data_IF_326534651710
#
_entry.id   IF_326534651710
#
_cell.length_a   1.000
_cell.length_b   1.000
_cell.length_c   1.000
_cell.angle_alpha   90.00
_cell.angle_beta   90.00
_cell.angle_gamma   90.00
#
_symmetry.space_group_name_H-M   'P 1'
#
loop_
_entity.id
_entity.type
_entity.pdbx_description
1 polymer ?
#
# COMPACT_ATOMS: atom_id res chain seq x y z
N UNK A 1 27.59 2.83 31.36
CA UNK A 1 26.31 4.14 31.36
C UNK A 1 25.91 4.86 30.65
N UNK A 2 25.62 4.96 29.60
CA UNK A 2 25.46 6.18 28.96
C UNK A 2 23.77 6.00 28.19
N UNK A 3 23.35 7.04 29.12
CA UNK A 3 21.83 6.90 28.58
C UNK A 3 21.95 7.86 27.41
N UNK A 4 21.60 7.42 25.94
CA UNK A 4 20.85 8.10 25.12
C UNK A 4 19.41 9.18 25.35
N UNK A 5 19.45 10.03 24.55
CA UNK A 5 18.13 11.16 24.93
C UNK A 5 16.93 10.24 24.33
N UNK A 6 16.30 10.68 24.93
CA UNK A 6 14.73 10.65 24.08
C UNK A 6 14.11 11.58 23.58
N UNK A 7 14.37 11.87 22.18
CA UNK A 7 13.52 12.91 21.48
C UNK A 7 11.61 12.68 22.11
N UNK A 8 11.58 13.58 21.71
CA UNK A 8 10.14 13.58 22.15
C UNK A 8 9.32 13.83 21.39
N UNK A 9 8.11 13.04 21.40
CA UNK A 9 7.59 12.72 19.99
C UNK A 9 6.94 14.24 19.10
N UNK A 10 7.14 15.29 20.02
CA UNK A 10 6.54 16.60 19.33
C UNK A 10 7.45 17.02 17.89
N UNK A 11 8.04 16.14 17.25
CA UNK A 11 9.34 16.98 16.59
C UNK A 11 9.16 16.23 15.13
N UNK A 12 8.37 15.76 15.60
CA UNK A 12 7.89 14.56 13.96
C UNK A 12 7.21 15.72 13.20
N UNK A 13 7.83 16.27 12.24
CA UNK A 13 6.66 17.12 11.41
C UNK A 13 6.20 16.21 10.81
N UNK A 14 4.53 16.45 10.43
CA UNK A 14 3.92 15.37 9.50
C UNK A 14 4.73 15.89 7.67
N UNK A 15 5.41 14.86 7.33
CA UNK A 15 5.61 14.94 6.59
C UNK A 15 4.52 15.47 5.76
N UNK A 16 4.76 17.17 4.82
CA UNK A 16 3.41 17.52 4.16
C UNK A 16 3.20 16.78 2.98
N UNK A 17 2.02 16.36 2.84
CA UNK A 17 1.50 15.94 1.31
C UNK A 17 2.23 16.76 -0.10
N UNK A 18 2.92 17.14 0.53
CA UNK A 18 3.62 17.87 -1.08
C UNK A 18 4.45 17.11 -1.49
N UNK A 19 5.24 16.16 -0.44
CA UNK A 19 6.32 15.46 -1.18
C UNK A 19 6.55 13.54 -1.99
N UNK A 20 5.33 13.58 -1.81
CA UNK A 20 4.64 12.08 -2.37
C UNK A 20 4.09 12.61 -3.54
N UNK A 21 3.34 13.95 -3.81
CA UNK A 21 3.04 14.41 -5.48
C UNK A 21 4.01 14.27 -6.18
N UNK A 22 4.85 13.63 -6.58
CA UNK A 22 5.34 13.87 -7.83
C UNK A 22 4.42 14.22 -8.71
N UNK A 23 5.01 15.69 -9.06
CA UNK A 23 4.19 16.87 -10.01
C UNK A 23 3.17 15.91 -10.72
N UNK A 24 1.64 15.77 -10.39
CA UNK A 24 0.81 15.84 -11.06
C UNK A 24 0.56 16.71 -12.00
N UNK A 25 0.56 17.30 -13.12
CA UNK A 25 0.37 17.81 -13.77
C UNK A 25 -0.82 18.25 -14.06
N UNK A 26 -1.52 19.74 -14.06
CA UNK A 26 -2.49 19.62 -14.84
C UNK A 26 -3.37 19.23 -15.95
N UNK A 27 -2.29 18.34 -16.41
CA UNK A 27 -2.49 17.43 -18.08
C UNK A 27 -2.94 16.14 -17.34
N UNK A 28 -2.92 15.75 -16.16
CA UNK A 28 -3.40 14.51 -15.79
C UNK A 28 -4.93 14.56 -15.35
N UNK A 29 -5.27 15.61 -15.03
CA UNK A 29 -6.48 15.45 -14.70
C UNK A 29 -7.41 15.52 -16.04
N UNK A 30 -7.04 15.93 -17.03
CA UNK A 30 -7.67 16.50 -18.45
C UNK A 30 -7.62 15.21 -19.04
N UNK A 31 -6.91 14.20 -18.77
CA UNK A 31 -6.61 12.87 -19.63
C UNK A 31 -8.17 12.47 -19.72
N UNK A 32 -8.29 11.96 -21.54
CA UNK A 32 -9.54 10.81 -21.45
C UNK A 32 -9.57 9.93 -21.05
N UNK A 33 -8.72 9.08 -20.43
CA UNK A 33 -8.37 7.75 -19.73
C UNK A 33 -9.38 7.58 -18.80
N UNK A 34 -9.44 8.93 -18.08
CA UNK A 34 -10.72 9.15 -16.93
C UNK A 34 -12.01 9.32 -17.23
N UNK A 35 -12.37 9.91 -18.83
CA UNK A 35 -13.50 9.91 -19.00
C UNK A 35 -14.20 10.92 -18.45
N UNK A 36 -13.57 12.05 -17.69
CA UNK A 36 -13.83 13.05 -16.91
C UNK A 36 -13.91 12.47 -15.25
N UNK A 37 -13.82 11.50 -15.04
CA UNK A 37 -14.02 10.80 -13.20
C UNK A 37 -13.39 11.07 -12.64
N UNK A 38 -11.84 11.80 -13.11
CA UNK A 38 -10.76 11.94 -12.02
C UNK A 38 -11.09 12.46 -10.59
N UNK A 39 -11.95 13.50 -10.50
CA UNK A 39 -12.54 14.05 -9.73
C UNK A 39 -12.81 13.55 -8.43
N UNK A 40 -14.13 12.06 -9.32
CA UNK A 40 -14.77 11.40 -8.15
C UNK A 40 -13.79 10.32 -7.92
N UNK A 41 -13.00 9.52 -8.43
CA UNK A 41 -12.00 8.77 -7.68
C UNK A 41 -11.33 9.33 -6.59
N UNK A 42 -10.99 10.70 -6.81
CA UNK A 42 -10.11 11.48 -5.85
C UNK A 42 -11.22 11.72 -4.72
N UNK A 43 -12.17 12.10 -4.49
CA UNK A 43 -13.29 12.50 -3.40
C UNK A 43 -13.36 10.99 -3.18
N UNK A 44 -13.87 9.76 -3.26
CA UNK A 44 -13.39 8.42 -3.13
C UNK A 44 -12.21 8.02 -2.55
N UNK A 45 -11.54 8.50 -2.74
CA UNK A 45 -10.15 7.77 -2.14
C UNK A 45 -10.01 8.65 -0.77
N UNK A 46 -10.33 10.20 -1.00
CA UNK A 46 -10.24 10.67 0.57
C UNK A 46 -11.72 10.16 1.54
N UNK A 47 -12.71 9.68 0.79
CA UNK A 47 -13.55 9.52 1.80
C UNK A 47 -12.80 8.18 2.32
N UNK A 48 -12.70 7.29 1.62
CA UNK A 48 -12.03 5.66 1.90
C UNK A 48 -10.91 5.87 2.87
N UNK A 49 -9.97 6.78 2.70
CA UNK A 49 -8.99 7.61 3.62
C UNK A 49 -9.37 7.91 5.35
N UNK A 50 -10.95 8.43 5.24
CA UNK A 50 -11.49 8.99 6.23
C UNK A 50 -11.66 7.48 7.13
N UNK A 51 -12.45 6.66 6.25
CA UNK A 51 -13.22 5.56 6.99
C UNK A 51 -11.90 4.76 7.66
N UNK A 52 -10.74 4.32 7.07
CA UNK A 52 -9.44 3.89 7.37
C UNK A 52 -8.89 4.47 8.62
N UNK A 53 -8.73 5.66 8.54
CA UNK A 53 -8.22 6.57 9.92
C UNK A 53 -9.36 6.44 10.97
N UNK A 54 -10.77 6.31 11.04
CA UNK A 54 -11.16 5.86 12.24
C UNK A 54 -11.23 4.34 12.73
N UNK A 55 -11.20 3.78 11.07
CA UNK A 55 -10.57 1.97 12.08
C UNK A 55 -9.42 2.43 13.08
N UNK A 56 -8.10 2.90 12.59
CA UNK A 56 -7.30 3.29 13.01
C UNK A 56 -7.38 3.72 14.64
N UNK A 57 -8.32 5.07 14.58
CA UNK A 57 -8.63 5.64 15.99
C UNK A 57 -9.43 5.00 17.06
N UNK A 58 -10.63 4.21 16.46
CA UNK A 58 -11.06 3.31 17.37
C UNK A 58 -10.06 2.11 18.23
N UNK A 59 -9.41 1.53 16.45
CA UNK A 59 -8.96 0.51 17.45
C UNK A 59 -7.45 0.74 18.54
N UNK A 60 -7.09 2.08 17.99
CA UNK A 60 -6.05 2.78 19.06
C UNK A 60 -6.59 2.68 20.43
N UNK A 61 -8.03 3.69 20.48
CA UNK A 61 -8.65 3.93 21.80
C UNK A 61 -8.80 2.44 22.61
N UNK A 62 -9.45 1.55 21.81
CA UNK A 62 -9.48 0.28 22.03
C UNK A 62 -7.77 -0.77 23.46
N UNK A 63 -6.85 -0.82 22.62
CA UNK A 63 -6.36 -1.28 22.52
C UNK A 63 -5.00 -0.36 23.48
N UNK A 64 -4.90 0.88 23.00
CA UNK A 64 -4.00 1.50 23.90
C UNK A 64 -2.41 1.71 22.81
N UNK A 65 -2.66 1.24 21.73
CA UNK A 65 -1.51 1.07 21.10
C UNK A 65 -2.15 1.39 19.93
N UNK A 66 -1.02 2.29 18.76
CA UNK A 66 -1.78 2.50 17.24
C UNK A 66 -0.86 1.36 16.71
N UNK A 67 -2.03 0.71 16.01
CA UNK A 67 -1.66 -0.22 14.94
C UNK A 67 -1.12 -0.03 13.55
N UNK A 68 -1.26 1.32 13.47
CA UNK A 68 -1.01 1.42 12.36
C UNK A 68 0.15 2.57 12.07
N UNK A 69 1.49 2.52 11.36
CA UNK A 69 2.25 3.71 11.46
C UNK A 69 2.19 4.74 10.47
N UNK A 70 1.80 4.37 9.42
CA UNK A 70 1.20 5.58 8.34
C UNK A 70 0.68 4.96 7.01
N UNK A 71 -0.42 5.83 6.58
CA UNK A 71 -1.53 5.32 5.67
C UNK A 71 -1.59 6.67 4.20
N UNK A 72 -0.78 5.73 3.35
CA UNK A 72 -0.97 6.70 2.25
C UNK A 72 -2.14 5.75 0.70
N UNK A 73 -2.59 6.89 0.44
CA UNK A 73 -3.77 6.89 -0.99
C UNK A 73 -2.81 7.28 -2.09
N UNK A 74 -3.05 6.80 -3.30
CA UNK A 74 -2.99 7.48 -4.66
C UNK A 74 -4.17 7.18 -5.33
N UNK A 75 -5.08 8.08 -6.19
CA UNK A 75 -5.28 8.00 -8.01
C UNK A 75 -4.28 7.69 -8.99
N UNK A 76 -4.35 6.53 -9.48
CA UNK A 76 -3.14 6.20 -10.64
C UNK A 76 -3.24 7.19 -11.46
N UNK A 77 -1.67 8.01 -11.60
CA UNK A 77 -1.70 8.86 -12.76
C UNK A 77 -2.55 8.23 -14.22
N UNK A 78 -2.84 8.94 -15.35
CA UNK A 78 -2.97 8.48 -16.55
C UNK A 78 -1.74 8.01 -17.52
N UNK A 79 -1.00 8.52 -17.27
CA UNK A 79 0.41 7.21 -18.19
C UNK A 79 0.67 6.04 -17.12
N UNK A 80 0.19 5.57 -16.08
CA UNK A 80 0.28 4.55 -15.39
C UNK A 80 -0.70 3.87 -15.92
N UNK A 81 -1.92 4.22 -16.20
CA UNK A 81 -3.40 3.81 -16.35
C UNK A 81 -3.29 3.21 -17.78
N UNK A 82 -2.58 3.34 -18.68
CA UNK A 82 -2.48 3.62 -20.16
C UNK A 82 -1.60 2.58 -20.29
N UNK A 83 -0.24 2.57 -19.63
CA UNK A 83 0.62 1.10 -19.33
C UNK A 83 0.03 0.02 -18.73
N UNK A 84 -1.07 0.52 -18.23
CA UNK A 84 -1.92 -0.71 -17.56
C UNK A 84 -2.58 -1.73 -18.47
N UNK A 85 -3.47 -0.61 -19.36
CA UNK A 85 -3.92 -0.65 -20.55
C UNK A 85 -3.28 -1.60 -21.72
N UNK A 86 -2.40 -1.18 -22.08
CA UNK A 86 -0.95 -1.72 -22.78
C UNK A 86 -0.85 -2.74 -22.26
N UNK A 87 -0.33 -3.20 -21.37
CA UNK A 87 0.27 -4.49 -21.02
C UNK A 87 -0.78 -5.48 -20.42
N UNK A 88 -2.19 -5.06 -20.68
CA UNK A 88 -3.32 -6.12 -20.59
C UNK A 88 -3.83 -6.12 -21.46
N UNK A 89 -3.39 -5.67 -22.84
CA UNK A 89 -3.93 -6.07 -24.30
C UNK A 89 -5.19 -5.23 -24.15
N UNK A 90 -5.77 -4.22 -23.68
CA UNK A 90 -7.08 -3.52 -23.51
C UNK A 90 -6.82 -2.25 -23.76
N UNK A 91 -7.93 -2.01 -24.36
CA UNK A 91 -8.16 -0.53 -24.86
C UNK A 91 -7.76 0.82 -24.18
N UNK A 92 -7.36 1.87 -24.59
CA UNK A 92 -6.46 2.58 -23.59
C UNK A 92 -7.84 3.55 -23.72
N UNK A 93 -9.37 3.24 -23.20
CA UNK A 93 -10.50 3.92 -23.20
C UNK A 93 -10.88 3.88 -21.32
N UNK A 94 -11.08 4.62 -21.09
CA UNK A 94 -12.47 4.81 -20.03
C UNK A 94 -13.14 3.54 -19.64
N UNK A 95 -13.79 2.91 -20.28
CA UNK A 95 -14.58 1.59 -19.91
C UNK A 95 -13.79 0.56 -20.54
N UNK A 96 -13.02 0.08 -21.25
CA UNK A 96 -12.14 -0.33 -20.99
C UNK A 96 -10.78 -0.72 -19.55
N UNK A 97 -10.58 0.71 -18.95
CA UNK A 97 -9.84 0.99 -17.66
C UNK A 97 -10.79 0.29 -16.62
N UNK A 98 -11.70 1.25 -16.98
CA UNK A 98 -12.38 0.98 -15.37
C UNK A 98 -13.00 -0.26 -14.92
N UNK A 99 -13.66 -1.04 -16.29
CA UNK A 99 -13.77 -2.54 -16.40
C UNK A 99 -12.67 -3.38 -15.79
N UNK A 100 -11.45 -3.34 -16.15
CA UNK A 100 -10.58 -4.19 -15.88
C UNK A 100 -9.67 -4.02 -15.33
N UNK A 101 -9.50 -2.49 -14.83
CA UNK A 101 -8.43 -2.13 -13.85
C UNK A 101 -8.87 -1.86 -12.39
N UNK A 102 -8.19 -3.30 -11.60
CA UNK A 102 -9.10 -2.96 -10.26
C UNK A 102 -8.14 -2.15 -9.61
N UNK A 103 -7.15 -1.35 -9.43
CA UNK A 103 -6.13 -0.91 -8.64
C UNK A 103 -5.92 0.68 -9.11
N UNK A 104 -7.01 1.40 -9.87
CA UNK A 104 -7.16 2.84 -10.56
C UNK A 104 -7.09 3.57 -9.03
N UNK A 105 -7.42 3.05 -8.22
CA UNK A 105 -7.54 3.76 -6.53
C UNK A 105 -6.60 2.84 -5.71
N UNK A 106 -5.69 3.05 -5.14
CA UNK A 106 -4.38 2.77 -4.39
C UNK A 106 -4.58 3.28 -3.13
N UNK A 107 -4.55 2.10 -2.07
CA UNK A 107 -4.50 2.65 -0.43
C UNK A 107 -2.94 1.75 0.11
N UNK A 108 -2.32 1.86 0.72
CA UNK A 108 -1.37 1.57 1.48
C UNK A 108 -1.27 1.90 3.06
N UNK A 109 -1.71 0.44 3.62
CA UNK A 109 -1.53 0.93 5.35
C UNK A 109 -0.43 0.07 5.32
N UNK A 110 0.27 0.51 6.62
CA UNK A 110 1.90 0.20 7.53
C UNK A 110 1.93 -0.09 8.40
N UNK A 111 1.40 -0.96 8.83
CA UNK A 111 1.79 -1.37 10.06
C UNK A 111 2.72 -1.61 11.21
N UNK A 112 3.13 -1.59 12.13
CA UNK A 112 3.90 -2.15 13.42
C UNK A 112 4.28 -2.97 13.29
N UNK A 113 3.32 -4.34 13.67
CA UNK A 113 3.49 -5.14 13.81
C UNK A 113 2.39 -6.54 13.14
N UNK A 114 3.05 -7.94 13.05
CA UNK A 114 2.13 -8.83 11.50
C UNK A 114 1.07 -8.94 12.29
N UNK A 115 0.88 -9.39 13.42
CA UNK A 115 -1.00 -9.39 14.01
C UNK A 115 -1.52 -7.97 13.65
N UNK A 116 -1.11 -6.80 13.65
CA UNK A 116 -1.79 -5.70 13.00
C UNK A 116 -2.38 -5.30 11.34
N UNK A 117 -1.32 -5.98 10.51
CA UNK A 117 -1.62 -6.37 9.19
C UNK A 117 -3.02 -7.23 9.11
N UNK A 118 -3.27 -8.00 9.77
CA UNK A 118 -4.57 -9.28 10.05
C UNK A 118 -5.71 -8.20 10.36
N UNK A 119 -5.44 -7.84 11.36
CA UNK A 119 -5.96 -6.85 12.11
C UNK A 119 -7.06 -5.82 11.81
N UNK A 120 -6.11 -5.40 10.65
CA UNK A 120 -6.38 -4.34 9.76
C UNK A 120 -6.87 -4.57 8.75
N UNK A 121 -7.13 -5.59 7.86
CA UNK A 121 -7.76 -6.47 6.85
C UNK A 121 -8.62 -6.90 7.47
N UNK A 122 -9.51 -7.19 8.68
CA UNK A 122 -10.39 -7.62 9.09
C UNK A 122 -11.38 -6.57 9.19
N UNK A 123 -10.93 -5.66 10.03
CA UNK A 123 -11.77 -4.14 10.12
C UNK A 123 -11.93 -3.52 9.06
N UNK A 124 -11.35 -3.89 7.49
CA UNK A 124 -11.28 -3.17 6.80
C UNK A 124 -13.02 -3.84 5.87
N UNK A 125 -12.17 -5.33 5.88
CA UNK A 125 -13.28 -6.01 5.41
C UNK A 125 -14.71 -6.06 5.78
N UNK A 126 -15.02 -5.50 7.15
CA UNK A 126 -15.95 -5.23 8.06
C UNK A 126 -17.28 -3.78 7.76
N UNK A 127 -15.94 -3.28 7.33
CA UNK A 127 -16.53 -1.55 6.68
C UNK A 127 -18.13 -2.14 5.82
N UNK A 128 -19.10 -1.01 6.29
CA UNK A 128 -20.38 -1.08 5.54
C UNK A 128 -20.38 -0.57 4.43
N UNK A 129 -21.10 -1.43 2.92
CA UNK A 129 -20.77 -1.29 1.90
C UNK A 129 -19.37 -1.58 0.94
N UNK A 130 -18.36 -2.09 1.84
CA UNK A 130 -17.44 -2.50 1.71
C UNK A 130 -17.62 -4.55 0.83
N UNK A 131 -17.27 -4.88 -0.09
CA UNK A 131 -17.31 -6.08 -0.42
C UNK A 131 -15.85 -6.63 -0.89
N UNK A 132 -15.14 -7.60 -0.55
CA UNK A 132 -13.81 -8.43 -0.74
C UNK A 132 -14.00 -8.95 -1.92
N UNK A 133 -13.45 -8.32 -3.15
CA UNK A 133 -13.66 -9.09 -4.43
C UNK A 133 -12.70 -10.07 -4.95
N UNK A 134 -11.07 -9.88 -3.90
CA UNK A 134 -10.48 -10.53 -3.95
C UNK A 134 -9.32 -10.39 -3.19
N UNK A 135 -8.92 -11.14 -2.49
CA UNK A 135 -7.90 -11.49 -1.20
C UNK A 135 -6.74 -12.04 -2.24
N UNK A 136 -5.09 -11.54 -1.41
CA UNK A 136 -4.01 -12.09 -2.19
C UNK A 136 -3.12 -11.90 -1.01
N UNK A 137 -2.96 -13.04 -0.33
CA UNK A 137 -2.39 -12.83 0.83
C UNK A 137 -0.57 -13.40 0.22
N UNK A 138 0.08 -12.53 0.02
CA UNK A 138 1.60 -12.57 -0.02
C UNK A 138 2.28 -12.84 1.01
N UNK A 139 1.43 -12.82 2.51
CA UNK A 139 2.89 -12.72 3.45
C UNK A 139 2.51 -14.29 3.68
N UNK A 140 1.62 -15.03 3.88
CA UNK A 140 1.66 -16.02 3.51
C UNK A 140 2.39 -17.61 2.56
N UNK A 141 2.00 -16.64 1.07
CA UNK A 141 2.08 -17.09 -0.24
C UNK A 141 3.07 -16.43 -0.82
N UNK A 142 4.39 -16.25 -0.44
CA UNK A 142 5.69 -15.61 -0.59
C UNK A 142 6.01 -15.50 -2.08
N UNK A 143 5.74 -14.13 -2.89
CA UNK A 143 6.10 -14.40 -4.39
C UNK A 143 7.68 -14.86 -4.63
N UNK A 144 8.24 -15.18 -5.63
CA UNK A 144 9.82 -15.90 -5.69
C UNK A 144 10.50 -15.40 -5.42
N UNK A 145 10.71 -13.61 -5.46
CA UNK A 145 11.64 -12.71 -5.51
C UNK A 145 11.59 -12.25 -4.14
N UNK A 146 10.67 -12.66 -2.94
CA UNK A 146 10.81 -12.23 -1.38
C UNK A 146 9.62 -11.10 -1.52
N UNK A 147 8.78 -11.24 -2.11
CA UNK A 147 7.87 -9.59 -1.96
C UNK A 147 6.54 -10.42 -1.23
N UNK A 148 6.10 -9.73 0.33
CA UNK A 148 5.49 -9.89 1.13
C UNK A 148 4.70 -9.03 1.16
N UNK A 149 3.21 -8.99 1.10
CA UNK A 149 2.29 -8.02 1.45
C UNK A 149 0.19 -8.92 1.46
N UNK A 150 -0.41 -8.16 2.11
CA UNK A 150 -1.74 -8.78 1.96
C UNK A 150 -2.21 -7.65 0.90
N UNK A 151 -2.88 -8.07 -0.23
CA UNK A 151 -3.61 -6.65 -1.01
C UNK A 151 -5.08 -7.77 -1.07
N UNK A 152 -5.57 -6.51 -0.64
CA UNK A 152 -7.72 -6.48 -1.08
C UNK A 152 -7.65 -5.75 -2.26
N UNK A 153 -8.51 -6.54 -2.87
CA UNK A 153 -9.45 -5.55 -3.74
C UNK A 153 -11.10 -5.56 -3.33
N UNK A 154 -11.12 -4.08 -3.23
CA UNK A 154 -12.87 -3.73 -2.88
C UNK A 154 -13.63 -3.28 -3.37
N UNK A 155 -14.60 -3.83 -3.73
CA UNK A 155 -16.05 -3.19 -4.34
C UNK A 155 -16.48 -2.31 -2.97
N UNK A 156 -16.97 -0.67 -3.64
CA UNK A 156 -16.80 0.05 -2.75
C UNK A 156 -18.26 0.53 -2.61
N UNK A 157 -19.51 0.65 -2.28
CA UNK A 157 -20.92 1.14 -2.75
C UNK A 157 -21.21 0.81 -3.89
N UNK A 158 -20.58 -0.72 -4.17
CA UNK A 158 -21.18 -1.19 -5.24
C UNK A 158 -20.78 -0.60 -6.92
N UNK A 159 -19.76 0.52 -7.03
CA UNK A 159 -19.41 1.27 -8.06
C UNK A 159 -17.74 1.42 -8.38
N UNK A 160 -17.07 1.53 -7.59
CA UNK A 160 -15.94 1.47 -7.85
C UNK A 160 -14.89 0.61 -6.98
N UNK A 161 -13.63 -0.13 -8.01
CA UNK A 161 -13.29 -0.84 -7.17
C UNK A 161 -11.83 0.12 -6.60
N UNK A 162 -10.86 -0.46 -5.16
CA UNK A 162 -9.85 0.07 -4.62
C UNK A 162 -9.53 -0.88 -4.23
N UNK A 163 -7.77 -1.24 -4.58
CA UNK A 163 -6.70 -1.89 -4.03
C UNK A 163 -6.09 -1.29 -2.39
N UNK A 164 -6.13 -1.86 -1.48
CA UNK A 164 -5.51 -1.65 -0.33
C UNK A 164 -4.31 -2.57 0.02
N UNK A 165 -3.54 -2.32 -0.17
CA UNK A 165 -2.35 -3.24 0.35
C UNK A 165 -1.71 -2.61 1.53
N UNK A 166 -1.71 -3.89 2.73
CA UNK A 166 -1.58 -3.75 4.17
C UNK A 166 -0.05 -4.82 4.42
N UNK A 167 0.63 -4.23 4.84
CA UNK A 167 2.34 -4.35 5.39
C UNK A 167 2.75 -4.42 6.61
N UNK A 168 3.75 -4.53 6.93
CA UNK A 168 4.68 -4.46 7.82
C UNK A 168 5.54 -3.34 7.43
N UNK A 169 5.99 -3.13 8.56
CA UNK A 169 7.67 -1.88 8.20
C UNK A 169 8.49 -2.15 7.35
N UNK A 170 8.85 -3.78 7.65
CA UNK A 170 9.76 -4.33 7.53
C UNK A 170 9.64 -4.80 5.76
N UNK A 171 8.20 -5.09 5.79
CA UNK A 171 7.75 -5.67 4.07
C UNK A 171 7.60 -4.27 3.70
N UNK A 172 7.23 -2.74 3.48
CA UNK A 172 7.35 -1.50 3.10
C UNK A 172 8.05 -1.45 2.91
N UNK A 173 9.45 -1.11 3.88
CA UNK A 173 10.81 -1.36 3.28
C UNK A 173 11.74 -1.99 2.72
N UNK A 174 11.25 -3.07 2.16
CA UNK A 174 11.84 -4.39 1.08
C UNK A 174 11.52 -3.14 -0.05
N UNK A 175 9.42 -3.10 -0.02
CA UNK A 175 9.23 -3.53 -1.36
C UNK A 175 10.23 -1.73 -1.58
N UNK A 176 9.68 -0.53 -0.92
CA UNK A 176 10.53 0.67 -1.60
C UNK A 176 11.74 0.36 -2.16
N UNK A 177 13.02 -0.21 -1.63
CA UNK A 177 14.21 -0.45 -2.41
C UNK A 177 14.10 -1.27 -3.35
N UNK A 178 13.38 -2.42 -3.20
CA UNK A 178 13.28 -3.25 -4.26
C UNK A 178 12.78 -2.76 -5.69
N UNK A 179 11.68 -1.56 -5.50
CA UNK A 179 11.13 -0.95 -6.83
C UNK A 179 12.50 0.64 -6.67
N UNK A 180 12.78 1.00 -6.56
CA UNK A 180 14.13 1.92 -6.77
C UNK A 180 15.04 1.25 -7.64
N UNK A 181 15.35 0.08 -6.59
CA UNK A 181 16.49 -0.89 -7.28
C UNK A 181 16.22 -1.03 -8.88
N UNK A 182 14.96 -1.80 -9.28
CA UNK A 182 14.18 -1.72 -10.53
C UNK A 182 14.39 -0.86 -11.15
N UNK A 183 13.95 0.25 -10.57
CA UNK A 183 13.39 1.96 -11.61
C UNK A 183 14.90 2.22 -11.94
N UNK A 184 16.21 2.38 -11.81
CA UNK A 184 17.24 2.83 -11.69
C UNK A 184 18.01 2.47 -12.59
N UNK A 185 17.97 1.21 -12.83
CA UNK A 185 19.51 0.65 -13.94
C UNK A 185 18.39 -0.72 -14.63
N UNK A 186 18.65 -0.76 -16.30
CA UNK A 186 19.01 -1.65 -16.83
C UNK A 186 20.20 -2.19 -16.17
N UNK A 187 19.10 -3.40 -15.66
CA UNK A 187 20.18 -4.15 -14.75
C UNK A 187 21.37 -4.91 -16.00
N UNK A 188 22.82 -4.15 -15.61
CA UNK A 188 23.71 -5.23 -16.47
C UNK A 188 24.37 -5.75 -15.19
N UNK A 189 23.94 -6.64 -14.85
CA UNK A 189 24.61 -8.35 -14.14
C UNK A 189 23.56 -9.30 -13.99
N UNK A 190 24.17 -9.77 -13.57
CA UNK A 190 23.05 -11.51 -13.26
C UNK A 190 22.02 -11.52 -12.69
N UNK A 191 20.64 -11.41 -13.18
CA UNK A 191 19.20 -11.08 -12.95
C UNK A 191 19.22 -11.86 -11.52
N UNK A 192 19.68 -13.16 -12.20
CA UNK A 192 19.49 -14.79 -11.18
C UNK A 192 19.88 -14.31 -9.67
N UNK A 193 21.35 -13.52 -9.60
CA UNK A 193 21.82 -13.84 -8.29
C UNK A 193 21.59 -12.51 -7.46
N UNK A 194 20.97 -11.28 -8.28
CA UNK A 194 20.23 -10.01 -7.62
C UNK A 194 18.72 -10.85 -7.34
N UNK A 195 17.94 -11.17 -7.74
CA UNK A 195 16.50 -12.00 -7.29
C UNK A 195 16.85 -12.81 -6.40
N UNK A 196 17.80 -13.54 -6.15
CA UNK A 196 18.38 -14.08 -5.27
C UNK A 196 18.96 -13.72 -3.93
N UNK A 197 19.57 -12.59 -3.71
CA UNK A 197 19.53 -11.38 -2.86
C UNK A 197 18.56 -10.89 -2.41
N UNK A 198 17.55 -10.07 -3.19
CA UNK A 198 16.60 -9.81 -2.76
C UNK A 198 15.73 -10.80 -1.87
N UNK A 199 15.71 -11.56 -2.31
CA UNK A 199 14.83 -13.08 -1.60
C UNK A 199 15.06 -12.94 -0.15
N UNK A 200 16.79 -12.94 -0.04
CA UNK A 200 17.45 -13.38 1.13
C UNK A 200 17.21 -12.41 2.34
N UNK A 201 17.14 -11.52 1.33
CA UNK A 201 16.90 -9.89 2.59
C UNK A 201 15.48 -9.66 2.88
N UNK A 202 15.11 -10.12 2.22
CA UNK A 202 13.14 -10.33 2.57
C UNK A 202 12.89 -11.36 3.56
N UNK A 203 13.64 -12.35 3.28
CA UNK A 203 13.74 -13.77 4.44
C UNK A 203 14.33 -12.97 5.83
N UNK A 204 15.18 -12.49 5.81
CA UNK A 204 15.42 -11.98 6.78
C UNK A 204 14.66 -10.63 7.88
N UNK A 205 14.02 -10.11 6.64
CA UNK A 205 13.21 -8.53 7.51
C UNK A 205 11.95 -9.62 8.27
N UNK A 206 11.63 -10.38 7.50
CA UNK A 206 10.02 -11.43 7.67
C UNK A 206 10.59 -12.26 8.64
N UNK A 207 11.58 -12.70 9.20
CA UNK A 207 12.24 -13.58 10.77
C UNK A 207 12.72 -11.89 11.56
N UNK A 208 12.90 -11.13 11.22
CA UNK A 208 12.73 -9.69 12.15
C UNK A 208 11.20 -9.42 12.81
N UNK A 209 10.51 -9.33 11.61
CA UNK A 209 8.76 -9.19 11.91
C UNK A 209 8.33 -10.23 13.07
N UNK A 210 8.45 -11.50 12.72
CA UNK A 210 8.32 -12.24 13.94
C UNK A 210 9.10 -12.43 14.93
N UNK A 211 10.12 -12.40 15.08
CA UNK A 211 10.70 -11.67 16.77
C UNK A 211 10.45 -10.46 17.31
N UNK A 212 10.02 -9.57 16.31
CA UNK A 212 9.33 -8.50 16.92
C UNK A 212 7.91 -8.21 17.61
N UNK A 213 7.13 -9.16 16.69
CA UNK A 213 5.44 -9.74 17.33
C UNK A 213 5.87 -10.65 18.15
N UNK A 214 6.77 -11.43 18.71
CA UNK A 214 7.11 -12.53 19.70
C UNK A 214 7.49 -11.88 20.81
N UNK A 215 8.58 -10.38 21.18
CA UNK A 215 8.90 -9.43 21.89
C UNK A 215 7.16 -8.76 22.54
N UNK A 216 6.23 -8.25 21.74
CA UNK A 216 5.35 -7.79 21.82
C UNK A 216 4.18 -8.66 22.33
N UNK A 217 4.13 -9.83 21.88
CA UNK A 217 3.33 -11.10 22.41
C UNK A 217 4.10 -11.17 24.15
N UNK A 218 4.81 -10.79 24.50
CA UNK A 218 6.00 -11.52 26.03
C UNK A 218 5.81 -10.35 27.07
N UNK A 219 5.22 -8.80 26.61
CA UNK A 219 4.77 -7.35 27.33
C UNK A 219 3.45 -7.43 27.68
#
# INVERSE_FOLDING_TARGET
>A
LHSFPTRRSSDLRTLDKTDMAGGQSQTDADDPIFGGRRDEFVAMLDDFMGRVSAIRARLRAERGEDPVEHCLGRVKSAASLHEKCRRKDLPETPEAAFEHVRDIIGIRVVCAFLNDVYLMRDSIAELPGVEVACEKDYIRHVKPNGYRSLHLVLLVDGRTYIEVQIRTISQDTWAALEHQMKYKHEVAGDVSLITAELKRCADELASTDISMQTIRDMI
#
